data_IF_573793650052
#
_entry.id   IF_573793650052
#
_cell.length_a   1.000
_cell.length_b   1.000
_cell.length_c   1.000
_cell.angle_alpha   90.00
_cell.angle_beta   90.00
_cell.angle_gamma   90.00
#
_symmetry.space_group_name_H-M   'P 1'
#
loop_
_entity.id
_entity.type
_entity.pdbx_description
1 polymer ?
#
# COMPACT_ATOMS: atom_id res chain seq x y z
N UNK A 1 -19.28 -39.48 -41.92
CA UNK A 1 -19.79 -38.71 -41.18
C UNK A 1 -18.73 -38.75 -39.81
N UNK A 2 -19.01 -39.64 -38.97
CA UNK A 2 -17.77 -39.71 -37.61
C UNK A 2 -16.49 -39.71 -38.14
N UNK A 3 -15.97 -40.88 -38.89
CA UNK A 3 -14.64 -40.15 -39.41
C UNK A 3 -14.30 -39.11 -39.87
N UNK A 4 -14.24 -38.51 -40.62
CA UNK A 4 -14.37 -36.99 -41.02
C UNK A 4 -14.12 -36.20 -40.06
N UNK A 5 -14.89 -36.00 -39.04
CA UNK A 5 -15.13 -35.57 -37.53
C UNK A 5 -13.87 -35.64 -36.63
N UNK A 6 -13.27 -37.28 -36.80
CA UNK A 6 -12.32 -37.49 -35.87
C UNK A 6 -10.82 -37.32 -36.64
N UNK A 7 -10.87 -37.40 -37.37
CA UNK A 7 -10.27 -36.28 -38.55
C UNK A 7 -9.62 -35.43 -38.13
N UNK A 8 -10.45 -34.89 -38.47
CA UNK A 8 -10.55 -33.31 -38.22
C UNK A 8 -10.14 -32.45 -36.72
N UNK A 9 -10.79 -33.43 -36.13
CA UNK A 9 -10.30 -33.19 -34.46
C UNK A 9 -9.24 -33.60 -33.99
N UNK A 10 -8.49 -34.64 -34.95
CA UNK A 10 -6.63 -34.77 -34.42
C UNK A 10 -6.02 -33.38 -35.45
N UNK A 11 -6.31 -33.44 -36.83
CA UNK A 11 -5.53 -32.31 -37.19
C UNK A 11 -5.73 -30.74 -36.78
N UNK A 12 -6.50 -30.26 -36.39
CA UNK A 12 -6.94 -28.71 -36.32
C UNK A 12 -6.48 -28.43 -35.23
N UNK A 13 -5.78 -29.23 -34.23
CA UNK A 13 -5.02 -28.43 -33.13
C UNK A 13 -4.00 -28.21 -33.18
N UNK A 14 -3.27 -28.85 -34.31
CA UNK A 14 -1.33 -28.74 -34.58
C UNK A 14 -2.01 -27.67 -35.89
N UNK A 15 -2.87 -27.60 -36.76
CA UNK A 15 -3.37 -26.20 -37.85
C UNK A 15 -2.86 -24.91 -36.79
N UNK A 16 -4.21 -24.37 -35.47
CA UNK A 16 -4.36 -23.60 -34.85
C UNK A 16 -3.11 -23.25 -33.88
N UNK A 17 -2.13 -24.41 -33.79
CA UNK A 17 -0.79 -24.10 -33.20
C UNK A 17 -0.04 -23.38 -34.32
N UNK A 18 0.05 -23.64 -35.59
CA UNK A 18 0.80 -23.05 -36.73
C UNK A 18 0.18 -22.02 -36.70
N UNK A 19 -1.09 -22.07 -36.90
CA UNK A 19 -1.29 -20.63 -37.95
C UNK A 19 -1.54 -18.96 -36.64
N UNK A 20 -1.35 -17.92 -37.43
CA UNK A 20 -1.78 -16.98 -36.38
C UNK A 20 -3.49 -16.52 -35.98
N UNK A 21 -3.38 -17.23 -34.84
CA UNK A 21 -4.88 -16.87 -33.73
C UNK A 21 -5.42 -15.51 -34.10
N UNK A 22 -5.03 -14.36 -34.22
CA UNK A 22 -5.64 -12.81 -34.46
C UNK A 22 -5.94 -12.66 -36.41
N UNK A 23 -5.36 -13.18 -37.07
CA UNK A 23 -6.11 -13.56 -38.52
C UNK A 23 -6.81 -14.73 -39.20
N UNK A 24 -6.89 -15.75 -38.18
CA UNK A 24 -6.86 -16.99 -38.40
C UNK A 24 -8.87 -16.98 -38.44
N UNK A 25 -9.65 -17.06 -40.06
CA UNK A 25 -11.30 -17.55 -39.78
C UNK A 25 -11.42 -18.90 -39.84
N UNK A 26 -12.61 -19.08 -39.44
CA UNK A 26 -12.85 -20.70 -40.40
C UNK A 26 -12.76 -21.23 -41.21
N UNK A 27 -13.09 -20.39 -42.73
CA UNK A 27 -12.74 -20.35 -43.40
C UNK A 27 -11.34 -20.70 -44.16
N UNK A 28 -10.69 -20.06 -43.10
CA UNK A 28 -8.77 -20.52 -43.50
C UNK A 28 -8.03 -21.47 -43.04
N UNK A 29 -9.03 -21.80 -42.07
CA UNK A 29 -9.08 -23.05 -41.09
C UNK A 29 -8.81 -23.91 -41.70
N UNK A 30 -10.73 -24.06 -42.18
CA UNK A 30 -11.30 -25.13 -43.65
C UNK A 30 -10.67 -25.10 -44.66
N UNK A 31 -9.94 -24.41 -45.31
CA UNK A 31 -9.13 -24.54 -46.30
C UNK A 31 -7.67 -25.75 -45.94
N UNK A 32 -6.44 -24.95 -44.60
CA UNK A 32 -5.75 -25.94 -44.81
C UNK A 32 -6.11 -27.40 -44.03
N UNK A 33 -6.98 -27.47 -43.56
CA UNK A 33 -7.90 -28.63 -43.79
C UNK A 33 -8.09 -29.40 -44.64
N UNK A 34 -8.43 -28.78 -45.97
CA UNK A 34 -8.64 -29.63 -47.01
C UNK A 34 -7.76 -29.39 -47.79
N UNK A 35 -6.86 -28.23 -47.73
CA UNK A 35 -5.14 -29.14 -48.59
C UNK A 35 -4.14 -30.01 -47.86
N UNK A 36 -4.46 -30.25 -46.56
CA UNK A 36 -4.15 -31.78 -45.63
C UNK A 36 -4.52 -32.74 -45.69
N UNK A 37 -6.46 -32.93 -46.25
CA UNK A 37 -6.41 -33.67 -46.64
C UNK A 37 -7.52 -34.18 -47.98
N UNK A 38 -6.88 -33.41 -48.99
CA UNK A 38 -7.42 -33.77 -49.98
C UNK A 38 -8.92 -33.49 -50.26
N UNK A 39 -9.75 -33.53 -49.11
CA UNK A 39 -11.00 -33.37 -49.49
C UNK A 39 -12.18 -32.47 -48.66
N UNK A 40 -12.80 -31.88 -49.61
CA UNK A 40 -14.16 -30.70 -49.29
C UNK A 40 -14.34 -31.34 -48.39
N UNK A 41 -14.36 -29.96 -46.95
CA UNK A 41 -14.71 -30.01 -45.62
C UNK A 41 -15.83 -29.10 -45.59
N UNK A 42 -16.90 -28.63 -47.09
CA UNK A 42 -17.63 -27.59 -46.90
C UNK A 42 -18.74 -27.87 -45.72
N UNK A 43 -18.97 -29.21 -45.16
CA UNK A 43 -20.29 -29.32 -44.69
C UNK A 43 -19.86 -29.65 -43.35
N UNK A 44 -18.66 -29.33 -42.69
CA UNK A 44 -17.77 -29.48 -41.36
C UNK A 44 -17.71 -28.38 -40.86
N UNK A 45 -18.11 -27.17 -41.25
CA UNK A 45 -17.75 -25.80 -40.99
C UNK A 45 -18.45 -25.96 -39.45
N UNK A 46 -19.60 -26.02 -38.83
CA UNK A 46 -19.80 -26.04 -37.88
C UNK A 46 -19.15 -26.79 -36.80
N UNK A 47 -18.63 -27.75 -37.10
CA UNK A 47 -18.28 -28.68 -36.21
C UNK A 47 -16.86 -28.12 -36.14
N UNK A 48 -15.72 -27.37 -37.21
CA UNK A 48 -14.33 -26.71 -36.97
C UNK A 48 -14.61 -25.52 -36.03
N UNK A 49 -16.08 -24.75 -36.28
CA UNK A 49 -16.29 -23.47 -35.66
C UNK A 49 -16.27 -24.22 -33.93
N UNK A 50 -17.06 -25.46 -33.55
CA UNK A 50 -17.22 -25.77 -32.34
C UNK A 50 -15.50 -25.96 -31.42
N UNK A 51 -15.28 -27.12 -32.37
CA UNK A 51 -14.16 -27.20 -31.92
C UNK A 51 -12.62 -26.16 -31.61
N UNK A 52 -12.58 -25.33 -32.51
CA UNK A 52 -11.60 -24.17 -32.44
C UNK A 52 -12.22 -23.13 -31.10
N UNK A 53 -13.13 -22.96 -30.96
CA UNK A 53 -13.96 -22.41 -29.29
C UNK A 53 -13.65 -23.32 -28.62
N UNK A 54 -13.72 -24.29 -28.63
CA UNK A 54 -13.52 -25.46 -27.32
C UNK A 54 -12.06 -25.67 -26.79
N UNK A 55 -10.85 -25.50 -28.06
CA UNK A 55 -9.77 -25.38 -28.10
C UNK A 55 -9.16 -23.65 -27.38
N UNK A 56 -9.94 -23.02 -27.66
CA UNK A 56 -9.42 -21.69 -27.46
C UNK A 56 -10.26 -21.33 -26.10
N UNK A 57 -10.78 -21.40 -25.45
CA UNK A 57 -11.70 -22.09 -23.99
C UNK A 57 -10.40 -22.56 -23.18
N UNK A 58 -10.14 -23.62 -23.41
CA UNK A 58 -9.25 -24.91 -22.99
C UNK A 58 -7.94 -23.88 -22.99
N UNK A 59 -7.33 -22.95 -23.94
CA UNK A 59 -5.85 -22.60 -24.31
C UNK A 59 -5.96 -21.19 -22.81
N UNK A 60 -7.24 -20.59 -22.74
CA UNK A 60 -7.49 -19.45 -22.08
C UNK A 60 -7.60 -19.97 -20.63
N UNK A 61 -8.40 -21.09 -20.28
CA UNK A 61 -8.43 -21.80 -18.78
C UNK A 61 -6.74 -22.52 -18.51
N UNK A 62 -5.67 -22.41 -19.34
CA UNK A 62 -4.35 -23.44 -19.12
C UNK A 62 -3.59 -21.92 -19.03
N UNK A 63 -4.02 -21.28 -19.54
CA UNK A 63 -3.25 -19.26 -19.37
C UNK A 63 -3.27 -19.10 -17.88
N UNK A 64 -4.84 -18.88 -17.43
CA UNK A 64 -5.25 -18.79 -16.25
C UNK A 64 -4.76 -19.52 -15.51
N UNK A 65 -4.91 -21.12 -15.36
CA UNK A 65 -4.15 -21.68 -14.38
C UNK A 65 -2.59 -21.55 -14.42
N UNK A 66 -2.38 -21.46 -15.53
CA UNK A 66 -0.31 -20.64 -15.58
C UNK A 66 -0.25 -19.45 -14.85
N UNK A 67 -1.48 -18.38 -14.65
CA UNK A 67 -1.12 -17.48 -13.72
C UNK A 67 -1.37 -17.18 -12.48
N UNK A 68 -2.23 -18.36 -12.30
CA UNK A 68 -2.52 -18.88 -10.90
C UNK A 68 -1.37 -19.44 -10.08
N UNK A 69 -0.72 -20.41 -11.21
CA UNK A 69 0.62 -21.12 -10.55
C UNK A 69 1.83 -20.14 -9.99
N UNK A 70 1.81 -19.40 -11.27
CA UNK A 70 2.93 -18.24 -10.81
C UNK A 70 2.93 -17.51 -9.92
N UNK A 71 1.48 -16.96 -9.49
CA UNK A 71 0.64 -16.61 -8.55
C UNK A 71 0.69 -17.23 -6.91
N UNK A 72 1.33 -18.54 -7.21
CA UNK A 72 1.10 -19.14 -5.98
C UNK A 72 2.53 -19.95 -5.62
N UNK A 73 3.58 -19.71 -6.74
CA UNK A 73 4.79 -20.09 -5.85
C UNK A 73 5.93 -19.03 -5.47
N UNK A 74 5.08 -17.87 -5.84
CA UNK A 74 6.09 -16.33 -5.38
C UNK A 74 5.85 -15.96 -3.52
N UNK A 75 4.96 -17.39 -3.51
CA UNK A 75 4.46 -16.85 -1.62
C UNK A 75 5.70 -17.42 -0.41
N UNK A 76 6.37 -18.43 -0.68
CA UNK A 76 6.99 -19.15 0.40
C UNK A 76 8.92 -18.93 -0.48
N UNK A 77 9.19 -17.86 -0.44
CA UNK A 77 10.68 -17.63 0.21
C UNK A 77 10.79 -15.98 0.40
N UNK A 78 11.39 -15.73 1.59
CA UNK A 78 11.60 -14.72 1.84
C UNK A 78 10.27 -13.64 3.10
N UNK A 79 9.98 -14.38 3.85
CA UNK A 79 9.42 -13.98 5.02
C UNK A 79 10.29 -13.47 5.76
N UNK A 80 11.23 -12.61 5.42
CA UNK A 80 11.89 -11.71 5.83
C UNK A 80 11.43 -10.42 7.37
N UNK A 81 10.93 -11.38 7.86
CA UNK A 81 10.32 -10.56 9.26
C UNK A 81 10.80 -8.96 9.14
N UNK A 82 10.03 -8.16 8.63
CA UNK A 82 10.32 -6.75 8.51
C UNK A 82 10.37 -6.23 10.08
N UNK A 83 11.70 -6.40 10.86
CA UNK A 83 11.46 -5.65 12.01
C UNK A 83 12.15 -4.47 11.42
N UNK A 84 11.27 -3.31 11.54
CA UNK A 84 12.08 -1.88 11.46
C UNK A 84 11.08 -1.39 11.01
N UNK A 85 10.32 -0.78 12.17
CA UNK A 85 9.84 0.50 12.39
C UNK A 85 10.81 2.02 11.77
N UNK A 86 10.54 2.00 10.17
CA UNK A 86 11.13 3.34 9.37
C UNK A 86 12.04 2.82 8.09
N UNK A 87 11.48 1.87 7.43
CA UNK A 87 12.33 2.47 6.07
C UNK A 87 11.72 3.33 5.75
N UNK A 88 12.21 4.45 4.95
CA UNK A 88 11.68 5.57 4.10
C UNK A 88 11.00 5.09 2.89
N UNK A 89 9.33 5.15 2.96
CA UNK A 89 8.81 5.07 1.83
C UNK A 89 9.79 5.32 0.20
N UNK A 90 9.84 4.89 -0.28
CA UNK A 90 10.26 4.95 -1.71
C UNK A 90 8.91 5.74 -2.20
N UNK A 91 9.69 7.17 -2.96
CA UNK A 91 8.53 7.81 -3.69
C UNK A 91 8.06 7.15 -5.18
N UNK A 92 6.91 6.82 -4.78
CA UNK A 92 5.72 5.79 -6.07
C UNK A 92 5.39 7.21 -6.54
N UNK A 93 5.16 7.35 -7.70
CA UNK A 93 4.55 8.69 -8.67
C UNK A 93 3.57 8.46 -8.22
N UNK A 94 2.77 9.94 -7.82
CA UNK A 94 1.25 10.53 -7.23
C UNK A 94 0.24 10.41 -8.63
N UNK A 95 0.64 9.96 -9.84
CA UNK A 95 -0.27 9.90 -10.74
C UNK A 95 -0.94 8.46 -11.07
N UNK A 96 0.26 7.40 -10.70
CA UNK A 96 0.14 5.80 -10.35
C UNK A 96 -1.62 6.09 -10.04
N UNK A 97 -2.59 5.25 -10.55
CA UNK A 97 -3.94 4.64 -10.29
C UNK A 97 -3.50 4.14 -8.95
N UNK A 98 -4.62 4.20 -7.99
CA UNK A 98 -4.69 3.45 -6.59
C UNK A 98 -5.11 2.10 -6.90
N UNK A 99 -4.52 0.78 -6.36
CA UNK A 99 -5.00 -0.73 -6.63
C UNK A 99 -6.50 -0.50 -6.05
N UNK A 100 -6.65 -1.39 -6.78
CA UNK A 100 -8.00 -1.95 -6.43
C UNK A 100 -8.57 -2.55 -4.77
N UNK A 101 -9.36 -2.01 -4.51
CA UNK A 101 -10.52 -2.23 -2.87
C UNK A 101 -10.97 -3.33 -3.25
N UNK A 102 -10.67 -4.15 -2.52
CA UNK A 102 -10.82 -5.84 -2.08
C UNK A 102 -12.57 -5.48 -1.57
N UNK A 103 -13.60 -6.54 -1.15
CA UNK A 103 -14.94 -6.34 -0.63
C UNK A 103 -14.97 -5.91 0.45
N UNK A 104 -13.50 -5.84 1.52
CA UNK A 104 -13.19 -5.85 2.70
C UNK A 104 -13.28 -3.82 2.79
N UNK A 105 -12.64 -3.71 1.96
CA UNK A 105 -12.33 -2.17 2.14
C UNK A 105 -13.24 -1.66 1.81
N UNK A 106 -14.45 -1.87 0.66
CA UNK A 106 -15.46 -1.53 0.19
C UNK A 106 -16.44 -1.20 1.63
N UNK A 107 -16.80 -2.53 2.19
CA UNK A 107 -17.20 -2.57 3.52
C UNK A 107 -16.80 -1.37 4.65
N UNK A 108 -15.76 -1.63 4.66
CA UNK A 108 -14.80 -0.49 5.73
C UNK A 108 -15.32 0.77 5.34
N UNK A 109 -15.42 1.34 4.03
CA UNK A 109 -15.42 2.46 3.73
C UNK A 109 -16.86 3.29 3.92
N UNK A 110 -17.90 2.24 3.38
CA UNK A 110 -19.07 2.53 3.59
C UNK A 110 -19.60 2.60 5.31
N UNK A 111 -18.80 1.57 5.95
CA UNK A 111 -19.40 1.12 7.67
C UNK A 111 -18.41 2.24 8.22
N UNK A 112 -17.61 2.73 7.84
CA UNK A 112 -16.54 3.51 8.74
C UNK A 112 -17.00 4.69 9.11
N UNK A 113 -17.26 5.39 8.17
CA UNK A 113 -18.50 7.12 8.03
C UNK A 113 -19.52 6.80 8.98
N UNK A 114 -20.56 6.01 8.85
CA UNK A 114 -21.64 5.82 9.27
C UNK A 114 -21.52 5.12 11.13
N UNK A 115 -20.57 4.54 11.30
CA UNK A 115 -19.56 4.39 12.68
C UNK A 115 -19.27 5.39 13.24
N UNK A 116 -18.53 6.23 12.82
CA UNK A 116 -17.87 7.50 13.05
C UNK A 116 -19.19 9.32 13.08
N UNK A 117 -20.30 8.60 12.75
CA UNK A 117 -20.88 9.94 12.68
C UNK A 117 -21.93 9.69 13.49
N UNK A 118 -22.17 8.05 14.18
CA UNK A 118 -23.50 7.96 15.16
C UNK A 118 -22.28 7.89 16.21
N UNK A 119 -21.06 7.70 16.67
CA UNK A 119 -20.21 7.90 17.62
C UNK A 119 -18.98 8.92 16.91
N UNK A 120 -18.89 10.08 17.31
CA UNK A 120 -17.48 10.85 16.82
C UNK A 120 -16.35 11.03 18.00
N UNK A 121 -16.99 10.21 19.28
CA UNK A 121 -15.94 10.09 20.25
C UNK A 121 -15.05 8.38 19.92
N UNK A 122 -15.47 7.70 19.18
CA UNK A 122 -15.20 6.54 19.06
C UNK A 122 -13.69 6.61 18.37
N UNK A 123 -12.75 6.22 18.60
CA UNK A 123 -10.95 6.10 18.51
C UNK A 123 -11.60 4.93 17.32
N UNK A 124 -10.31 5.76 16.01
CA UNK A 124 -10.10 4.54 14.75
C UNK A 124 -9.74 3.04 15.28
N UNK A 125 -8.93 2.74 15.96
CA UNK A 125 -8.96 1.36 16.56
C UNK A 125 -9.95 0.84 17.19
N UNK A 126 -10.93 1.22 17.57
CA UNK A 126 -11.87 0.66 18.58
C UNK A 126 -13.00 0.64 16.58
N UNK A 127 -13.12 1.69 16.13
CA UNK A 127 -14.22 1.45 14.90
C UNK A 127 -13.36 0.55 13.79
N UNK A 128 -12.57 -0.12 14.00
CA UNK A 128 -11.72 -0.97 13.13
C UNK A 128 -11.95 -2.40 13.83
N UNK A 129 -12.06 -2.62 15.01
CA UNK A 129 -12.26 -3.95 15.32
C UNK A 129 -13.58 -3.88 15.40
N UNK A 130 -14.33 -3.10 15.80
CA UNK A 130 -16.14 -3.19 15.72
C UNK A 130 -16.43 -3.63 13.68
N UNK A 131 -15.71 -3.29 13.04
CA UNK A 131 -15.93 -3.26 11.52
C UNK A 131 -15.39 -4.55 11.56
N UNK A 132 -14.26 -5.19 12.07
CA UNK A 132 -13.18 -7.10 12.12
C UNK A 132 -14.72 -7.83 12.52
N UNK A 133 -15.02 -7.82 13.44
CA UNK A 133 -16.12 -8.45 13.82
C UNK A 133 -17.44 -8.25 12.78
N UNK A 134 -18.06 -7.54 13.07
CA UNK A 134 -18.93 -7.23 11.75
C UNK A 134 -18.69 -7.85 10.60
N UNK A 135 -17.67 -7.56 9.78
CA UNK A 135 -17.16 -8.38 9.01
C UNK A 135 -17.27 -9.93 8.69
N UNK A 136 -16.61 -10.58 10.20
CA UNK A 136 -16.77 -11.99 9.97
C UNK A 136 -18.40 -12.55 10.69
N UNK A 137 -19.06 -11.55 10.73
CA UNK A 137 -20.49 -11.99 11.37
C UNK A 137 -21.29 -11.86 10.13
N UNK A 138 -21.49 -10.92 9.25
CA UNK A 138 -21.78 -10.84 8.13
C UNK A 138 -22.24 -12.11 7.32
N UNK A 139 -23.41 -12.51 6.93
CA UNK A 139 -23.71 -13.39 6.24
C UNK A 139 -22.90 -13.44 4.79
N UNK A 140 -22.96 -14.20 3.99
CA UNK A 140 -22.53 -14.27 2.70
C UNK A 140 -23.63 -13.45 1.38
N UNK A 141 -25.09 -13.80 1.83
CA UNK A 141 -25.29 -12.79 0.75
C UNK A 141 -25.12 -11.35 1.39
N UNK A 142 -25.48 -10.91 2.62
CA UNK A 142 -24.40 -9.32 3.11
C UNK A 142 -23.19 -9.05 2.29
N UNK A 143 -22.11 -9.99 2.66
CA UNK A 143 -20.90 -9.38 1.77
C UNK A 143 -20.90 -9.29 -0.13
N UNK A 144 -21.73 -10.27 -0.43
CA UNK A 144 -21.88 -10.14 -2.14
C UNK A 144 -22.21 -8.91 -2.39
N UNK A 145 -23.23 -7.80 -1.74
CA UNK A 145 -22.80 -6.11 -2.68
C UNK A 145 -21.75 -5.90 -2.31
N UNK A 146 -20.95 -6.10 -1.46
CA UNK A 146 -19.37 -5.83 -1.42
C UNK A 146 -18.11 -6.20 -2.40
N UNK A 147 -18.63 -7.34 -2.90
CA UNK A 147 -17.72 -8.02 -3.71
C UNK A 147 -17.97 -7.54 -4.85
N UNK A 148 -19.77 -7.35 -5.26
CA UNK A 148 -19.83 -6.31 -6.54
C UNK A 148 -19.35 -5.24 -6.96
N UNK A 149 -18.95 -4.74 -5.33
CA UNK A 149 -18.25 -3.60 -5.66
C UNK A 149 -16.97 -3.13 -5.54
N UNK A 150 -16.29 -4.59 -5.06
CA UNK A 150 -14.78 -4.49 -5.27
C UNK A 150 -14.30 -5.03 -6.67
N UNK A 151 -15.35 -5.57 -7.74
CA UNK A 151 -15.39 -5.90 -9.05
C UNK A 151 -15.88 -4.91 -9.47
N UNK A 152 -16.42 -4.03 -9.42
CA UNK A 152 -16.14 -2.37 -10.21
C UNK A 152 -15.11 -1.78 -9.54
N UNK A 153 -14.30 -1.91 -8.63
CA UNK A 153 -13.28 -1.33 -8.50
C UNK A 153 -12.18 -1.87 -8.84
N UNK A 154 -11.90 -3.00 -9.65
CA UNK A 154 -11.07 -3.84 -10.33
C UNK A 154 -11.02 -3.35 -11.52
N UNK A 155 -12.52 -3.25 -11.94
CA UNK A 155 -13.16 -2.56 -13.33
C UNK A 155 -12.50 -1.07 -13.45
N UNK A 156 -12.74 -0.11 -12.38
CA UNK A 156 -12.33 1.16 -12.51
C UNK A 156 -10.66 0.62 -12.57
N UNK A 157 -9.97 0.05 -11.83
CA UNK A 157 -8.49 0.09 -11.65
C UNK A 157 -7.63 -0.21 -13.05
N UNK A 158 -8.49 -1.11 -13.68
CA UNK A 158 -8.02 -1.65 -14.81
C UNK A 158 -7.82 -0.32 -16.28
N UNK A 159 -9.42 -0.12 -16.25
CA UNK A 159 -8.96 1.06 -17.21
C UNK A 159 -8.61 2.46 -16.50
N UNK A 160 -8.40 2.72 -15.73
CA UNK A 160 -7.50 3.90 -15.56
C UNK A 160 -6.33 3.57 -15.75
N UNK A 161 -5.68 2.14 -15.55
CA UNK A 161 -4.42 1.68 -15.72
C UNK A 161 -4.32 1.85 -17.27
N UNK A 162 -5.14 1.49 -18.21
CA UNK A 162 -5.15 1.54 -19.06
C UNK A 162 -4.42 2.78 -20.52
N UNK A 163 -5.09 3.59 -19.51
CA UNK A 163 -4.86 5.19 -19.56
C UNK A 163 -3.51 5.67 -18.75
N UNK A 164 -2.64 5.09 -18.20
CA UNK A 164 -2.02 5.46 -16.72
C UNK A 164 -0.43 5.52 -17.91
N UNK A 165 -0.13 7.19 -17.54
CA UNK A 165 0.76 7.10 -17.90
C UNK A 165 2.22 7.60 -17.02
N UNK A 166 3.05 6.85 -17.07
CA UNK A 166 4.09 7.18 -15.69
C UNK A 166 4.71 8.61 -15.75
N UNK A 167 4.75 9.59 -14.60
CA UNK A 167 5.25 10.72 -14.62
C UNK A 167 7.07 10.42 -15.33
N UNK A 168 7.62 11.24 -16.07
CA UNK A 168 8.77 11.60 -16.55
C UNK A 168 9.89 11.49 -15.60
N UNK A 169 11.36 10.48 -15.65
CA UNK A 169 12.50 11.00 -14.57
C UNK A 169 12.47 12.09 -14.02
N UNK A 170 12.54 12.96 -14.88
CA UNK A 170 12.81 14.71 -14.52
C UNK A 170 11.77 14.96 -13.34
N UNK A 171 10.57 14.65 -13.95
CA UNK A 171 9.15 15.28 -12.99
C UNK A 171 9.52 14.37 -11.64
N UNK A 172 10.16 13.04 -11.64
CA UNK A 172 9.72 11.95 -10.09
C UNK A 172 11.10 12.94 -9.46
N UNK A 173 12.34 13.19 -10.21
CA UNK A 173 13.32 13.84 -9.41
C UNK A 173 13.07 15.06 -9.10
N UNK A 174 12.09 15.73 -9.49
CA UNK A 174 11.77 17.50 -8.90
C UNK A 174 10.61 17.21 -7.85
N UNK A 175 10.09 16.08 -7.87
CA UNK A 175 9.42 15.53 -6.80
C UNK A 175 9.88 14.84 -5.71
N UNK A 176 11.15 14.34 -6.27
CA UNK A 176 12.20 13.82 -4.72
C UNK A 176 12.64 14.72 -3.95
N UNK A 177 12.78 16.03 -4.99
CA UNK A 177 13.89 16.85 -4.61
C UNK A 177 12.82 17.74 -3.48
N UNK A 178 11.67 18.13 -4.19
CA UNK A 178 10.70 18.84 -3.17
C UNK A 178 10.21 18.22 -2.25
N UNK A 179 10.11 17.05 -1.97
CA UNK A 179 10.15 16.51 -0.48
C UNK A 179 11.19 16.05 0.18
N UNK A 180 12.11 15.86 0.08
CA UNK A 180 13.62 16.49 0.67
C UNK A 180 13.90 17.65 1.45
N UNK A 181 13.35 18.63 0.35
CA UNK A 181 13.40 20.15 0.97
C UNK A 181 12.07 20.40 2.04
N UNK A 182 10.96 19.64 1.23
CA UNK A 182 10.45 19.91 2.79
C UNK A 182 10.15 19.42 3.97
N UNK A 183 11.34 18.21 4.03
CA UNK A 183 11.36 17.58 5.09
C UNK A 183 12.65 17.97 5.79
N UNK A 184 13.69 18.57 4.82
CA UNK A 184 15.06 19.70 5.61
C UNK A 184 13.99 20.51 6.16
N UNK A 185 12.95 21.49 5.68
CA UNK A 185 12.11 22.31 6.04
C UNK A 185 11.15 21.82 7.12
N UNK A 186 11.39 20.92 7.43
CA UNK A 186 10.41 20.38 8.50
C UNK A 186 11.11 20.43 10.24
N UNK A 187 9.98 20.85 10.85
CA UNK A 187 10.81 21.35 12.10
C UNK A 187 11.44 20.36 13.09
N UNK A 188 11.85 18.89 12.90
CA UNK A 188 12.44 18.64 13.37
C UNK A 188 14.11 18.84 12.84
N UNK A 189 14.15 19.25 11.63
CA UNK A 189 15.70 19.62 11.34
C UNK A 189 16.15 20.76 11.92
N UNK A 190 14.81 21.85 11.85
CA UNK A 190 15.22 23.44 11.87
C UNK A 190 15.86 23.44 13.02
N UNK A 191 16.95 24.48 12.96
CA UNK A 191 17.62 24.68 13.81
C UNK A 191 17.41 26.05 14.52
N UNK A 192 16.88 25.86 15.94
CA UNK A 192 16.37 26.47 17.46
C UNK A 192 17.21 27.29 17.74
N UNK A 193 17.22 28.48 18.08
CA UNK A 193 18.05 29.47 19.30
C UNK A 193 17.13 28.76 20.67
N UNK A 194 18.44 28.58 21.27
CA UNK A 194 18.29 28.02 22.96
C UNK A 194 18.26 29.45 23.89
N UNK A 195 16.82 29.30 24.76
CA UNK A 195 16.78 30.45 25.38
C UNK A 195 18.54 30.38 26.67
N UNK A 196 18.21 31.27 27.58
CA UNK A 196 19.38 30.87 28.20
C UNK A 196 19.64 29.88 29.37
N UNK A 197 18.48 29.69 29.85
CA UNK A 197 18.09 28.64 31.06
C UNK A 197 17.96 27.02 30.18
N UNK A 198 17.61 27.38 29.36
CA UNK A 198 18.03 25.83 28.03
C UNK A 198 19.87 25.74 27.85
N UNK A 199 20.30 26.96 27.50
CA UNK A 199 21.98 26.99 26.89
C UNK A 199 22.37 26.17 28.46
N UNK A 200 22.35 26.80 29.46
CA UNK A 200 23.05 26.36 31.00
C UNK A 200 22.85 24.82 31.14
N UNK A 201 21.53 24.44 30.63
CA UNK A 201 20.74 22.93 30.75
C UNK A 201 21.96 22.15 29.79
N UNK A 202 22.06 22.58 28.65
CA UNK A 202 22.46 21.40 27.32
C UNK A 202 24.34 21.97 27.44
N UNK A 203 24.72 22.59 28.23
CA UNK A 203 26.26 23.12 28.61
C UNK A 203 26.58 23.79 27.18
N UNK A 204 25.98 24.71 27.16
CA UNK A 204 26.48 26.11 26.68
C UNK A 204 25.87 26.05 25.02
N UNK A 205 25.33 25.06 24.54
CA UNK A 205 24.80 25.11 22.85
C UNK A 205 24.09 26.24 22.81
N UNK A 206 24.11 27.30 22.26
CA UNK A 206 23.33 28.27 21.08
C UNK A 206 22.31 27.86 20.77
N UNK A 207 22.70 26.65 19.75
CA UNK A 207 21.81 26.63 18.86
C UNK A 207 21.42 25.00 18.96
N UNK A 208 20.11 24.38 18.67
CA UNK A 208 19.51 22.94 18.74
C UNK A 208 18.75 22.73 17.71
N UNK A 209 18.73 21.97 16.85
CA UNK A 209 17.60 20.92 16.57
C UNK A 209 16.93 19.85 17.14
N UNK A 210 15.66 19.98 16.67
CA UNK A 210 14.65 19.41 18.04
C UNK A 210 14.90 17.50 17.83
N UNK A 211 15.50 17.20 17.10
CA UNK A 211 16.14 15.66 17.32
C UNK A 211 17.08 15.49 18.27
N UNK A 212 17.96 16.31 18.04
CA UNK A 212 19.35 16.48 18.75
C UNK A 212 18.96 16.45 20.56
N UNK A 213 18.06 17.72 20.84
CA UNK A 213 17.25 18.22 21.98
C UNK A 213 16.78 17.38 22.18
N UNK A 214 15.94 16.56 21.88
CA UNK A 214 15.14 15.69 22.09
C UNK A 214 15.96 14.38 22.48
N UNK A 215 16.99 13.63 21.93
CA UNK A 215 18.19 12.87 22.28
C UNK A 215 18.54 13.18 23.81
N UNK A 216 19.51 14.61 23.52
CA UNK A 216 20.14 15.12 24.77
C UNK A 216 19.16 14.96 26.17
N UNK A 217 17.88 15.23 26.09
CA UNK A 217 17.26 15.36 27.06
C UNK A 217 16.67 13.45 27.78
N UNK A 218 16.67 13.14 26.51
CA UNK A 218 16.39 11.28 26.90
C UNK A 218 17.85 10.53 27.40
N UNK A 219 19.41 11.07 26.64
CA UNK A 219 20.06 10.95 27.78
C UNK A 219 20.45 11.04 28.97
N UNK A 220 20.01 12.31 29.21
CA UNK A 220 19.88 13.25 30.66
C UNK A 220 18.68 12.13 31.80
N UNK A 221 17.67 12.11 31.06
CA UNK A 221 16.81 10.83 32.12
C UNK A 221 17.50 9.63 32.56
N UNK A 222 18.37 9.28 31.48
CA UNK A 222 18.97 7.57 32.14
C UNK A 222 19.93 7.93 32.81
N UNK A 223 21.22 8.66 32.54
CA UNK A 223 22.33 8.83 33.24
C UNK A 223 21.74 9.42 34.77
N UNK A 224 20.54 10.43 34.47
CA UNK A 224 20.45 10.77 36.22
C UNK A 224 19.02 10.06 36.83
N UNK A 225 19.04 8.55 35.97
CA UNK A 225 18.07 7.74 36.58
C UNK A 225 16.37 8.31 37.35
N UNK A 226 16.01 8.98 35.91
CA UNK A 226 14.81 9.99 36.74
C UNK A 226 13.74 9.70 36.26
N UNK A 227 13.81 7.92 35.51
CA UNK A 227 12.50 7.25 35.04
C UNK A 227 11.94 7.06 36.15
N UNK A 228 10.84 6.83 36.39
CA UNK A 228 9.51 6.49 37.17
C UNK A 228 9.97 4.28 36.98
N UNK A 229 10.49 4.04 38.59
CA UNK A 229 10.51 2.71 38.47
C UNK A 229 9.50 1.70 37.96
N UNK A 230 8.34 2.19 38.36
CA UNK A 230 7.22 1.31 38.58
C UNK A 230 6.52 1.55 37.00
N UNK A 231 6.82 3.03 36.75
CA UNK A 231 5.83 3.42 35.09
C UNK A 231 6.91 4.09 34.28
N UNK A 232 7.80 3.44 33.49
CA UNK A 232 8.78 4.22 32.49
C UNK A 232 8.58 5.08 31.69
N UNK A 233 7.07 5.10 31.88
CA UNK A 233 6.70 6.12 31.00
C UNK A 233 6.62 7.73 31.48
N UNK A 234 6.61 7.78 32.82
CA UNK A 234 6.67 8.90 33.52
C UNK A 234 8.18 9.14 33.88
N UNK A 235 8.77 10.42 34.14
CA UNK A 235 9.76 10.79 34.73
C UNK A 235 8.91 11.72 35.96
N UNK A 236 10.27 12.01 37.09
CA UNK A 236 10.40 12.51 38.05
C UNK A 236 11.69 13.34 37.80
N UNK A 237 10.92 14.70 37.82
CA UNK A 237 12.36 15.60 37.29
C UNK A 237 13.24 15.66 38.41
N UNK A 238 13.94 15.92 38.28
CA UNK A 238 15.04 16.71 39.34
C UNK A 238 15.03 18.23 39.63
N UNK A 239 15.45 18.85 40.31
CA UNK A 239 15.64 20.25 40.96
C UNK A 239 15.96 21.49 39.88
N UNK A 240 17.17 20.78 39.09
CA UNK A 240 17.50 21.11 37.36
C UNK A 240 16.63 21.00 36.22
N UNK A 241 15.55 20.27 36.33
CA UNK A 241 14.95 20.08 35.43
C UNK A 241 13.68 20.55 35.49
N UNK A 242 13.10 20.42 36.67
CA UNK A 242 11.99 21.00 37.39
C UNK A 242 12.18 22.74 37.11
N UNK A 243 13.01 23.26 37.20
CA UNK A 243 13.56 24.60 37.58
C UNK A 243 13.28 24.98 35.33
N UNK A 244 14.02 24.51 34.62
CA UNK A 244 14.03 24.53 33.32
C UNK A 244 12.20 24.41 32.64
N UNK A 245 11.47 23.28 33.38
CA UNK A 245 10.38 23.08 32.27
C UNK A 245 9.22 23.35 33.69
N UNK A 246 9.49 24.77 34.59
CA UNK A 246 8.38 24.98 34.97
C UNK A 246 7.68 24.42 35.93
N UNK A 247 8.09 23.12 36.47
CA UNK A 247 7.00 22.63 36.82
C UNK A 247 7.24 22.59 38.35
N UNK A 248 5.82 22.14 39.11
CA UNK A 248 5.44 22.09 40.77
C UNK A 248 6.72 20.95 41.14
N UNK A 249 7.06 21.39 42.67
CA UNK A 249 7.71 20.49 43.28
C UNK A 249 7.76 18.91 43.27
N UNK A 250 8.04 17.86 42.84
CA UNK A 250 7.53 16.56 42.72
C UNK A 250 6.73 16.27 42.16
N UNK A 251 5.85 17.36 41.14
CA UNK A 251 5.13 16.77 39.85
C UNK A 251 5.89 15.74 38.66
N UNK A 252 5.73 14.52 38.54
CA UNK A 252 6.16 13.56 37.73
C UNK A 252 5.06 13.92 36.03
N UNK A 253 5.50 13.83 34.84
CA UNK A 253 5.48 14.00 33.88
C UNK A 253 5.45 12.45 33.07
N UNK A 254 4.52 12.75 31.75
CA UNK A 254 5.56 11.83 30.88
C UNK A 254 6.02 12.23 29.84
N UNK A 255 7.36 11.39 29.92
CA UNK A 255 8.26 11.47 29.53
C UNK A 255 8.09 11.92 27.64
N UNK A 256 7.13 11.16 26.66
CA UNK A 256 7.06 11.63 25.67
C UNK A 256 6.26 13.62 25.63
N UNK A 257 5.93 13.91 26.22
CA UNK A 257 5.28 15.40 26.47
C UNK A 257 6.14 15.93 27.15
N UNK A 258 7.73 15.63 27.26
CA UNK A 258 8.92 16.99 27.56
C UNK A 258 8.37 17.87 26.44
N UNK A 259 8.44 17.42 25.10
CA UNK A 259 8.61 18.49 24.11
C UNK A 259 8.13 19.53 24.40
N UNK A 260 6.62 19.52 24.71
CA UNK A 260 5.79 20.64 25.22
C UNK A 260 5.88 21.65 26.09
N UNK A 261 6.95 21.08 26.86
CA UNK A 261 7.59 22.08 27.88
C UNK A 261 8.75 23.09 27.33
N UNK A 262 9.29 21.93 26.61
CA UNK A 262 10.76 22.55 26.05
C UNK A 262 10.19 23.70 24.81
N UNK A 263 9.33 23.78 24.20
CA UNK A 263 9.23 24.42 23.08
C UNK A 263 9.32 25.95 23.32
N UNK A 264 8.68 26.14 24.59
CA UNK A 264 8.47 27.89 24.72
C UNK A 264 10.02 28.27 24.46
N UNK A 265 11.25 27.37 25.01
CA UNK A 265 12.42 27.80 25.31
C UNK A 265 12.99 27.57 23.70
N UNK A 266 12.48 27.29 22.33
CA UNK A 266 13.08 27.29 21.32
C UNK A 266 12.68 28.67 20.52
N UNK A 267 13.63 29.27 19.89
CA UNK A 267 12.83 30.08 19.02
C UNK A 267 13.63 30.07 17.89
N UNK A 268 12.62 30.27 16.73
CA UNK A 268 12.75 29.92 15.42
C UNK A 268 13.60 31.11 15.13
N UNK A 269 14.69 31.28 14.30
CA UNK A 269 15.28 31.66 13.40
C UNK A 269 14.10 32.82 12.39
N UNK A 270 13.79 33.83 13.02
CA UNK A 270 12.72 34.42 11.77
C UNK A 270 13.95 34.91 10.80
N UNK A 271 14.08 34.56 9.39
CA UNK A 271 14.67 34.92 8.99
C UNK A 271 14.24 36.56 8.63
N UNK A 272 15.20 37.46 9.04
CA UNK A 272 15.46 38.86 8.91
C UNK A 272 15.42 39.12 6.87
N UNK A 273 13.94 39.53 6.77
CA UNK A 273 13.80 39.56 5.18
C UNK A 273 15.10 39.97 4.44
#
# INVERSE_FOLDING_TARGET
MEDTQRQIARLLPDIIRGADLEKATVRTLQKSLEDSLGRDLGEHKNFIRAEVEHFLKGAVTKKRAALDEEGSKGKKAKAQKKTGRGKTKELVDPTRPKGPKGAYMCFVSARRSQIKDANPDMTFPDIARELGVEWKTMSEASRHRYEQMAELDKDRYTREMLSYVPLSDEKMQELREQQSRRKAAGGLQVMYHCSPELTAFLGGAKTINRKELTTRIWKYFREHNLMDPINKRFIVPDTKLSKLLKLQDGERFLAFTVSRYLNPHLVKKVESQ
#
